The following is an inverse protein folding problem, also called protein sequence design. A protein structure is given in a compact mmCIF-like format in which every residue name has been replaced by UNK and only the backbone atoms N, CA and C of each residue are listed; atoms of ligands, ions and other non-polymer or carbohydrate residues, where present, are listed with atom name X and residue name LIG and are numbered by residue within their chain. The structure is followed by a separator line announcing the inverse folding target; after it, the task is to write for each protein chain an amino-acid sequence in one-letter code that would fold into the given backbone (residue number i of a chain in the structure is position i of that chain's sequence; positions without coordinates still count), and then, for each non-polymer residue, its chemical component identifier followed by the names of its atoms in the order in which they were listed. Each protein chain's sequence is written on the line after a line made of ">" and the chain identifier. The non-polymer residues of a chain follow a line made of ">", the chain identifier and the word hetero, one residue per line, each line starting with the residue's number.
data_IF_252582627754
#
_entry.id   IF_252582627754
#
_cell.length_a   1.000
_cell.length_b   1.000
_cell.length_c   1.000
_cell.angle_alpha   90.00
_cell.angle_beta   90.00
_cell.angle_gamma   90.00
#
_symmetry.space_group_name_H-M   'P 1'
#
loop_
_entity.id
_entity.type
_entity.pdbx_description
1 polymer ?
#
# COMPACT_ATOMS: atom_id res chain seq x y z
N UNK A 1 -62.91 5.11 -26.22
CA UNK A 1 -62.49 4.92 -24.72
C UNK A 1 -61.11 5.68 -24.55
N UNK A 2 -61.35 7.21 -24.24
CA UNK A 2 -60.32 7.91 -23.74
C UNK A 2 -60.67 8.87 -23.39
N UNK A 3 -60.94 9.14 -22.21
CA UNK A 3 -61.34 10.52 -21.91
C UNK A 3 -60.91 10.49 -20.35
N UNK A 4 -60.17 12.04 -19.94
CA UNK A 4 -59.91 12.50 -18.89
C UNK A 4 -58.77 13.42 -19.12
N UNK A 5 -58.34 14.36 -19.98
CA UNK A 5 -57.29 15.46 -18.82
C UNK A 5 -58.02 16.12 -17.96
N UNK A 6 -57.96 16.56 -16.67
CA UNK A 6 -57.94 17.43 -15.75
C UNK A 6 -56.74 17.98 -14.49
N UNK A 7 -56.77 19.00 -14.88
CA UNK A 7 -55.27 20.27 -13.93
C UNK A 7 -55.59 20.09 -13.00
N UNK A 8 -54.61 19.86 -11.86
CA UNK A 8 -53.86 20.78 -10.92
C UNK A 8 -54.77 21.00 -9.56
N UNK A 9 -53.69 20.44 -8.94
CA UNK A 9 -53.99 21.61 -7.06
C UNK A 9 -52.38 20.87 -6.18
N UNK A 10 -51.85 21.92 -6.13
CA UNK A 10 -50.75 21.74 -5.60
C UNK A 10 -51.15 22.39 -4.07
N UNK A 11 -51.44 21.23 -2.86
CA UNK A 11 -51.40 21.60 -1.47
C UNK A 11 -49.71 22.06 -1.15
N UNK A 12 -49.60 23.68 -0.71
CA UNK A 12 -48.63 23.99 0.10
C UNK A 12 -49.60 23.46 1.47
N UNK A 13 -48.91 22.84 2.35
CA UNK A 13 -48.58 23.20 3.97
C UNK A 13 -48.03 22.53 4.83
N UNK A 14 -47.21 22.31 5.57
CA UNK A 14 -47.26 22.36 7.10
C UNK A 14 -46.69 21.28 7.43
N UNK A 15 -45.64 20.88 8.25
CA UNK A 15 -45.27 20.12 8.97
C UNK A 15 -43.78 19.97 9.71
N UNK A 16 -43.55 20.68 10.63
CA UNK A 16 -41.76 20.15 10.96
C UNK A 16 -42.62 18.50 11.80
N UNK A 17 -41.53 18.03 12.28
CA UNK A 17 -40.62 17.27 13.38
C UNK A 17 -40.44 15.80 13.17
N UNK A 18 -38.84 15.86 13.92
CA UNK A 18 -38.46 15.04 14.46
C UNK A 18 -38.41 13.25 13.68
N UNK A 19 -37.00 12.97 14.25
CA UNK A 19 -36.62 11.64 14.61
C UNK A 19 -36.58 10.67 13.70
N UNK A 20 -35.76 10.27 13.29
CA UNK A 20 -35.34 8.57 13.09
C UNK A 20 -34.06 8.24 12.10
N UNK A 21 -32.97 9.12 12.87
CA UNK A 21 -31.81 7.93 12.24
C UNK A 21 -31.85 6.45 12.56
N UNK A 22 -31.74 5.82 11.70
CA UNK A 22 -31.79 4.08 11.60
C UNK A 22 -30.45 4.15 12.28
N UNK A 23 -30.26 3.93 13.78
CA UNK A 23 -28.74 3.30 13.68
C UNK A 23 -28.86 2.07 13.05
N UNK A 24 -28.27 1.87 11.71
CA UNK A 24 -27.84 0.59 10.82
C UNK A 24 -26.73 -0.42 11.73
N UNK A 25 -26.58 -1.44 12.65
CA UNK A 25 -25.88 -1.53 13.10
C UNK A 25 -24.89 -2.67 12.37
N UNK A 26 -23.98 -2.05 11.72
CA UNK A 26 -23.23 -2.77 10.56
C UNK A 26 -22.11 -3.85 12.01
N UNK A 27 -22.71 -5.13 11.64
CA UNK A 27 -22.23 -6.27 11.96
C UNK A 27 -22.01 -7.50 10.96
N UNK A 28 -20.93 -6.59 10.18
CA UNK A 28 -20.35 -7.41 9.35
C UNK A 28 -18.67 -8.12 9.61
N UNK A 29 -18.43 -9.39 9.38
CA UNK A 29 -17.58 -9.59 9.92
C UNK A 29 -16.31 -9.07 9.40
N UNK A 30 -15.29 -8.69 10.90
CA UNK A 30 -14.07 -7.98 10.66
C UNK A 30 -13.54 -9.10 9.60
N UNK A 31 -13.08 -8.67 8.49
CA UNK A 31 -11.86 -9.97 8.06
C UNK A 31 -10.83 -9.34 8.49
N UNK A 32 -10.00 -10.39 9.14
CA UNK A 32 -8.66 -10.06 9.43
C UNK A 32 -7.75 -9.00 8.49
N UNK A 33 -7.84 -7.72 8.55
CA UNK A 33 -6.63 -7.41 7.89
C UNK A 33 -5.41 -7.80 8.52
N UNK A 34 -3.84 -7.69 7.33
CA UNK A 34 -2.83 -8.68 7.67
C UNK A 34 -2.22 -6.85 8.23
N UNK A 35 -1.29 -7.62 9.49
CA UNK A 35 -0.79 -6.46 10.25
C UNK A 35 -0.03 -6.10 9.37
N UNK A 36 0.21 -5.24 8.35
CA UNK A 36 1.31 -4.80 7.67
C UNK A 36 2.39 -4.73 8.42
N UNK A 37 3.38 -5.41 8.10
CA UNK A 37 5.13 -5.07 9.07
C UNK A 37 4.76 -3.55 8.61
N UNK A 38 5.10 -2.38 9.81
CA UNK A 38 5.21 -1.02 9.72
C UNK A 38 6.60 -1.35 8.87
N UNK A 39 6.89 -0.53 7.51
CA UNK A 39 8.47 -0.44 6.79
C UNK A 39 9.10 0.29 7.73
N UNK A 40 8.90 0.93 8.39
CA UNK A 40 9.29 1.48 10.41
C UNK A 40 10.68 0.53 10.46
N UNK A 41 10.42 -0.78 11.06
CA UNK A 41 11.37 -1.32 11.24
C UNK A 41 12.26 -2.17 10.08
N UNK A 42 11.26 -2.29 9.05
CA UNK A 42 12.48 -2.78 8.09
C UNK A 42 13.15 -2.51 7.44
N UNK A 43 13.56 -0.88 7.71
CA UNK A 43 14.63 0.00 7.21
C UNK A 43 15.30 0.70 8.39
N UNK A 44 14.70 0.39 9.49
CA UNK A 44 15.91 1.37 10.89
C UNK A 44 17.52 0.78 10.44
N UNK A 45 17.39 -0.59 10.47
CA UNK A 45 18.75 -0.76 10.02
C UNK A 45 19.86 0.07 9.42
N UNK A 46 19.49 -0.20 8.20
CA UNK A 46 19.66 1.25 7.26
C UNK A 46 19.66 2.68 7.41
N UNK A 47 18.47 2.97 8.04
CA UNK A 47 18.34 4.59 8.18
C UNK A 47 19.30 4.96 9.38
N UNK A 48 19.71 4.30 10.16
CA UNK A 48 20.78 4.35 11.33
C UNK A 48 22.07 4.18 10.65
N UNK A 49 22.41 3.20 9.73
CA UNK A 49 24.10 2.79 9.66
C UNK A 49 23.61 3.15 8.17
N UNK A 50 24.88 3.87 7.77
CA UNK A 50 25.32 4.33 6.32
C UNK A 50 26.22 3.24 5.81
N UNK A 51 26.64 2.85 6.69
CA UNK A 51 27.57 1.85 6.52
C UNK A 51 27.04 0.30 5.75
N UNK A 52 26.16 0.18 6.34
CA UNK A 52 25.32 -0.85 5.73
C UNK A 52 24.34 -0.59 4.86
N UNK A 53 23.77 0.88 4.48
CA UNK A 53 23.53 0.77 3.16
C UNK A 53 24.40 0.91 2.07
N UNK A 54 25.76 1.08 2.55
CA UNK A 54 27.14 0.89 1.58
C UNK A 54 27.20 -0.53 1.16
N UNK A 55 27.11 -1.25 2.02
CA UNK A 55 27.40 -2.58 2.30
C UNK A 55 25.65 -3.02 0.92
N UNK A 56 24.92 -3.14 1.20
CA UNK A 56 23.41 -3.38 0.30
C UNK A 56 23.99 -2.77 -1.00
N UNK A 57 24.73 -1.30 -1.51
CA UNK A 57 24.70 -1.08 -2.54
C UNK A 57 25.64 -1.85 -3.65
N UNK A 58 26.25 -2.57 -2.60
CA UNK A 58 28.01 -3.85 -2.95
C UNK A 58 27.22 -4.93 -3.75
N UNK A 59 26.25 -5.55 -3.24
CA UNK A 59 25.31 -6.60 -2.71
C UNK A 59 24.83 -6.56 -4.24
N UNK A 60 24.09 -5.51 -4.62
CA UNK A 60 22.98 -4.93 -6.03
C UNK A 60 23.90 -4.92 -6.58
N UNK A 61 25.07 -4.30 -6.17
CA UNK A 61 25.73 -4.06 -8.39
C UNK A 61 26.44 -5.46 -8.72
N UNK A 62 26.62 -6.80 -7.19
CA UNK A 62 27.07 -7.89 -7.48
C UNK A 62 25.67 -8.50 -8.26
N UNK A 63 24.47 -8.36 -7.88
CA UNK A 63 23.63 -9.03 -8.65
C UNK A 63 23.65 -8.46 -10.22
N UNK A 64 23.51 -7.42 -10.12
CA UNK A 64 23.69 -6.78 -11.26
C UNK A 64 24.38 -7.01 -12.15
N UNK A 65 25.86 -7.17 -11.64
CA UNK A 65 26.78 -7.79 -12.91
C UNK A 65 27.16 -9.25 -12.86
N UNK A 66 25.86 -10.08 -12.58
CA UNK A 66 25.38 -11.71 -13.21
C UNK A 66 24.36 -11.46 -14.08
N UNK A 67 23.78 -10.00 -14.36
CA UNK A 67 22.65 -9.81 -15.78
C UNK A 67 22.03 -10.05 -15.28
N UNK A 68 21.11 -10.28 -14.18
CA UNK A 68 20.06 -9.95 -13.36
C UNK A 68 19.46 -8.96 -13.15
N UNK A 69 18.71 -7.71 -13.29
CA UNK A 69 18.22 -6.85 -12.58
C UNK A 69 18.02 -7.10 -10.75
N UNK A 70 18.61 -6.24 -9.89
CA UNK A 70 18.30 -6.60 -8.51
C UNK A 70 16.90 -6.40 -8.74
N UNK A 71 15.85 -5.68 -9.26
CA UNK A 71 14.42 -5.41 -9.20
C UNK A 71 13.16 -6.63 -10.23
N UNK A 72 14.61 -7.54 -10.48
CA UNK A 72 14.16 -8.97 -11.51
C UNK A 72 13.44 -10.04 -10.01
N UNK A 73 12.70 -10.75 -10.92
CA UNK A 73 12.54 -11.79 -9.46
C UNK A 73 13.19 -12.58 -8.58
N UNK A 74 14.72 -12.74 -9.62
CA UNK A 74 15.84 -13.73 -9.21
C UNK A 74 16.38 -12.53 -8.29
N UNK A 75 16.63 -11.38 -8.58
CA UNK A 75 17.06 -10.20 -7.69
C UNK A 75 16.39 -10.25 -6.41
N UNK A 76 15.17 -9.98 -6.25
CA UNK A 76 14.52 -10.10 -5.49
C UNK A 76 14.37 -11.35 -4.37
N UNK A 77 14.76 -12.55 -4.79
CA UNK A 77 14.44 -13.37 -4.36
C UNK A 77 16.34 -13.71 -3.62
N UNK A 78 17.45 -13.35 -4.16
CA UNK A 78 18.75 -13.44 -3.68
C UNK A 78 19.24 -12.10 -2.68
N UNK A 79 18.09 -11.47 -2.68
CA UNK A 79 18.56 -9.59 -1.84
C UNK A 79 17.64 -10.56 -0.50
N UNK A 80 16.29 -11.09 -0.30
CA UNK A 80 14.86 -11.46 0.13
C UNK A 80 15.61 -12.34 1.07
N UNK A 81 16.33 -13.42 0.33
CA UNK A 81 16.91 -14.49 0.93
C UNK A 81 18.31 -14.43 1.95
N UNK A 82 19.46 -13.10 1.26
CA UNK A 82 20.38 -12.66 1.79
C UNK A 82 19.77 -11.64 3.48
N UNK A 83 18.97 -11.08 3.21
CA UNK A 83 18.22 -10.34 4.59
C UNK A 83 17.32 -10.58 5.35
N UNK A 84 16.77 -12.11 4.92
CA UNK A 84 16.11 -12.80 5.72
C UNK A 84 14.63 -11.97 6.13
N UNK A 85 14.26 -10.98 4.37
CA UNK A 85 12.66 -10.65 4.10
C UNK A 85 12.13 -11.74 3.49
N UNK A 86 10.61 -10.97 3.27
CA UNK A 86 9.65 -11.42 1.88
C UNK A 86 9.98 -10.74 0.80
N UNK A 87 10.43 -11.01 -0.64
CA UNK A 87 10.65 -10.17 -1.87
C UNK A 87 10.05 -9.29 -1.92
N UNK A 88 8.44 -8.73 -1.38
CA UNK A 88 8.24 -7.54 -1.06
C UNK A 88 8.93 -6.36 -0.05
N UNK A 89 8.92 -7.15 0.59
CA UNK A 89 10.01 -5.97 1.71
C UNK A 89 11.60 -6.14 1.09
N UNK A 90 12.20 -6.99 0.69
CA UNK A 90 12.88 -6.75 -0.70
C UNK A 90 13.07 -5.65 -1.35
N UNK A 91 12.05 -5.71 -2.19
CA UNK A 91 11.97 -4.71 -2.96
C UNK A 91 11.26 -3.03 -2.20
N UNK A 92 11.32 -2.92 -1.60
CA UNK A 92 10.35 -2.14 -0.26
C UNK A 92 12.73 -1.24 -0.03
N UNK A 93 13.16 -2.20 0.48
CA UNK A 93 14.19 -1.82 1.13
C UNK A 93 15.20 -1.41 -0.30
N UNK A 94 15.44 -2.31 -1.43
CA UNK A 94 16.28 -2.04 -2.58
C UNK A 94 15.48 -0.42 -3.02
N UNK A 95 14.55 0.07 -3.12
CA UNK A 95 13.74 1.29 -3.51
C UNK A 95 14.42 2.18 -2.67
N UNK A 96 14.23 2.06 -1.32
CA UNK A 96 14.34 3.11 -0.37
C UNK A 96 16.47 3.21 -0.33
N UNK A 97 16.62 1.79 -0.50
CA UNK A 97 18.47 2.15 -0.16
C UNK A 97 19.41 2.74 -1.32
N UNK A 98 18.67 2.03 -2.79
CA UNK A 98 19.38 2.91 -4.35
C UNK A 98 18.66 4.42 -4.20
N UNK A 99 17.54 4.87 -3.97
CA UNK A 99 17.43 6.07 -4.01
C UNK A 99 18.09 7.18 -3.15
N UNK A 100 18.45 6.77 -2.29
CA UNK A 100 19.56 7.18 -0.85
C UNK A 100 20.81 7.54 -1.24
N UNK A 101 21.12 6.34 -1.16
CA UNK A 101 22.91 5.63 -1.16
C UNK A 101 23.19 4.91 -2.55
N UNK A 102 23.01 4.58 -3.53
CA UNK A 102 23.54 4.12 -4.48
C UNK A 102 23.45 4.63 -5.88
N UNK A 103 24.16 5.16 -6.23
CA UNK A 103 23.46 6.11 -7.68
C UNK A 103 23.90 5.49 -8.82
N UNK A 104 24.76 4.12 -8.68
CA UNK A 104 25.34 3.63 -9.61
C UNK A 104 24.94 2.25 -9.77
N UNK A 105 23.55 2.16 -9.06
CA UNK A 105 22.70 0.55 -9.15
C UNK A 105 21.12 1.27 -10.07
N UNK A 106 21.33 0.25 -11.18
CA UNK A 106 20.18 0.73 -11.64
C UNK A 106 19.10 -0.85 -12.11
#
# INVERSE_FOLDING_TARGET
>A
MESGSRKLRLPLLFGLASLGIVAALATGPRLLRPTQASASGLLDAVKNNPGEAEALCQEFNAINATGDSVYSATGLEQVSSGQGLTTSDAEILITYVVGLYCPDVT
#
